data_IF_004206138235
#
_entry.id   IF_004206138235
#
_cell.length_a   1.000
_cell.length_b   1.000
_cell.length_c   1.000
_cell.angle_alpha   90.00
_cell.angle_beta   90.00
_cell.angle_gamma   90.00
#
_symmetry.space_group_name_H-M   'P 1'
#
loop_
_entity.id
_entity.type
_entity.pdbx_description
1 polymer ?
#
# COMPACT_ATOMS: atom_id res chain seq x y z
N UNK A 1 9.96 15.16 -11.75
CA UNK A 1 8.97 14.01 -10.94
C UNK A 1 9.70 13.52 -9.95
N UNK A 2 10.47 13.97 -8.46
CA UNK A 2 11.53 13.13 -7.99
C UNK A 2 10.79 12.51 -6.49
N UNK A 3 10.36 11.63 -6.49
CA UNK A 3 9.57 10.93 -5.20
C UNK A 3 10.98 11.23 -3.89
N UNK A 4 10.22 11.59 -2.75
CA UNK A 4 10.62 12.14 -1.92
C UNK A 4 11.13 10.41 -1.28
N UNK A 5 12.43 10.35 -0.77
CA UNK A 5 13.32 9.35 -0.47
C UNK A 5 12.60 8.94 1.00
N UNK A 6 12.38 7.62 0.73
CA UNK A 6 11.48 6.82 1.96
C UNK A 6 10.15 7.01 2.26
N UNK A 7 9.46 7.64 1.49
CA UNK A 7 7.87 7.95 1.38
C UNK A 7 7.09 7.30 0.24
N UNK A 8 6.73 6.35 0.90
CA UNK A 8 5.65 5.16 -0.14
C UNK A 8 4.28 5.39 0.18
N UNK A 9 3.63 5.34 -0.82
CA UNK A 9 2.08 5.37 -0.86
C UNK A 9 1.68 4.04 0.14
N UNK A 10 0.70 3.60 0.98
CA UNK A 10 -0.17 2.69 1.16
C UNK A 10 -0.23 1.79 0.17
N UNK A 11 0.22 0.22 -0.04
CA UNK A 11 -0.20 -0.23 -1.39
C UNK A 11 -1.36 -0.67 -2.19
N UNK A 12 -2.25 -0.19 -1.06
CA UNK A 12 -3.84 0.04 -2.09
C UNK A 12 -3.51 1.00 -2.61
N UNK A 13 -3.38 2.21 -1.84
CA UNK A 13 -3.06 3.28 -2.94
C UNK A 13 -2.18 3.41 -4.22
N UNK A 14 -1.25 2.88 -4.08
CA UNK A 14 -0.69 2.98 -4.86
C UNK A 14 -1.02 2.40 -6.08
N UNK A 15 -1.44 1.00 -5.95
CA UNK A 15 -2.27 0.31 -7.02
C UNK A 15 -3.37 0.84 -7.87
N UNK A 16 -3.94 1.39 -6.72
CA UNK A 16 -5.48 2.85 -7.42
C UNK A 16 -4.65 3.44 -8.46
N UNK A 17 -3.67 4.25 -7.73
CA UNK A 17 -2.86 5.78 -8.95
C UNK A 17 -2.28 4.92 -9.80
N UNK A 18 -1.68 3.70 -9.94
CA UNK A 18 -0.74 2.94 -10.92
C UNK A 18 -1.80 2.67 -12.15
N UNK A 19 -3.01 1.72 -11.36
CA UNK A 19 -3.83 1.67 -12.67
C UNK A 19 -4.31 2.68 -13.36
N UNK A 20 -5.13 3.89 -12.73
CA UNK A 20 -5.00 5.16 -13.44
C UNK A 20 -3.96 5.69 -14.18
N UNK A 21 -3.11 5.29 -14.13
CA UNK A 21 -1.69 6.16 -14.91
C UNK A 21 -1.57 4.75 -16.08
N UNK A 22 -1.95 3.90 -16.06
CA UNK A 22 -1.69 2.63 -17.02
C UNK A 22 -2.08 3.33 -18.57
N UNK A 23 -1.02 2.63 -19.29
CA UNK A 23 -0.79 3.41 -20.62
C UNK A 23 -1.93 2.84 -21.42
N UNK A 24 -2.46 1.71 -21.22
CA UNK A 24 -3.79 1.52 -22.35
C UNK A 24 -5.18 1.63 -21.30
N UNK A 25 -5.74 2.68 -21.75
CA UNK A 25 -6.99 3.12 -21.69
C UNK A 25 -8.17 1.88 -21.19
N UNK A 26 -8.21 0.67 -21.70
CA UNK A 26 -8.94 -0.01 -21.36
C UNK A 26 -8.65 -1.11 -19.49
N UNK A 27 -7.34 -0.98 -19.46
CA UNK A 27 -6.51 -1.58 -18.25
C UNK A 27 -7.12 -0.19 -16.93
N UNK A 28 -7.52 0.76 -17.23
CA UNK A 28 -7.46 1.68 -16.65
C UNK A 28 -9.05 1.85 -15.68
N UNK A 29 -9.52 2.41 -14.43
CA UNK A 29 -11.03 2.34 -14.02
C UNK A 29 -11.80 2.95 -15.12
N UNK A 30 -12.77 2.24 -15.41
CA UNK A 30 -14.19 2.31 -15.97
C UNK A 30 -14.32 4.10 -16.11
N UNK A 31 -14.78 4.92 -14.65
CA UNK A 31 -15.24 6.20 -14.90
C UNK A 31 -14.04 6.91 -13.83
N UNK A 32 -14.15 7.84 -13.36
CA UNK A 32 -13.64 8.99 -12.74
C UNK A 32 -13.72 8.88 -10.97
N UNK A 33 -15.27 8.35 -11.13
CA UNK A 33 -15.71 8.14 -10.10
C UNK A 33 -14.91 6.51 -8.91
N UNK A 34 -15.37 5.32 -10.24
CA UNK A 34 -14.45 4.33 -9.41
C UNK A 34 -13.00 4.28 -9.16
N UNK A 35 -12.19 5.52 -10.00
CA UNK A 35 -10.88 5.67 -9.70
C UNK A 35 -11.08 6.34 -8.21
N UNK A 36 -11.92 7.57 -7.90
CA UNK A 36 -11.97 7.95 -6.86
C UNK A 36 -12.37 6.99 -5.56
N UNK A 37 -13.02 5.92 -5.75
CA UNK A 37 -13.64 5.46 -4.71
C UNK A 37 -11.93 4.08 -4.44
N UNK A 38 -11.60 3.94 -5.52
CA UNK A 38 -10.73 3.18 -5.41
C UNK A 38 -9.15 4.18 -4.67
N UNK A 39 -8.94 4.86 -4.85
CA UNK A 39 -8.09 6.07 -3.65
C UNK A 39 -8.42 6.32 -2.67
N UNK A 40 -9.72 6.26 -2.13
CA UNK A 40 -10.16 6.71 -1.03
C UNK A 40 -10.25 5.19 -0.33
N UNK A 41 -10.49 3.93 -0.49
CA UNK A 41 -10.27 2.96 -0.07
C UNK A 41 -8.93 2.56 0.32
N UNK A 42 -8.10 2.82 -0.71
CA UNK A 42 -6.60 2.50 -0.31
C UNK A 42 -6.28 3.49 0.27
N UNK A 43 -6.48 4.91 0.37
CA UNK A 43 -6.14 5.95 1.71
C UNK A 43 -6.50 5.06 3.02
N UNK A 44 -7.46 4.60 3.21
CA UNK A 44 -8.02 4.41 4.38
C UNK A 44 -7.39 2.93 4.85
N UNK A 45 -7.09 1.92 3.86
CA UNK A 45 -5.88 0.94 4.48
C UNK A 45 -4.78 1.28 5.44
N UNK A 46 -4.97 0.23 6.79
CA UNK A 46 -3.38 0.48 7.20
C UNK A 46 -2.60 0.29 6.85
N UNK A 47 -1.19 0.70 6.86
CA UNK A 47 -0.20 0.62 6.38
C UNK A 47 0.13 -1.03 6.57
N UNK A 48 0.67 -1.83 5.36
CA UNK A 48 0.69 -3.29 5.52
C UNK A 48 2.39 -3.17 6.37
N UNK A 49 2.12 -4.21 7.07
CA UNK A 49 3.06 -4.22 8.05
C UNK A 49 4.21 -4.71 7.61
N UNK A 50 5.38 -3.63 8.00
CA UNK A 50 6.80 -3.48 7.11
C UNK A 50 7.20 -4.51 8.40
N UNK A 51 7.12 -5.73 7.53
CA UNK A 51 8.76 -6.36 7.78
C UNK A 51 9.47 -6.52 9.07
N UNK A 52 7.90 -7.14 10.24
CA UNK A 52 8.29 -7.74 11.37
C UNK A 52 8.31 -8.98 11.13
N UNK A 53 9.57 -9.95 10.69
CA UNK A 53 10.10 -11.57 9.88
C UNK A 53 9.44 -12.21 11.20
N UNK A 54 9.99 -13.25 11.28
CA UNK A 54 10.27 -14.37 11.90
C UNK A 54 10.89 -14.31 13.24
N UNK A 55 12.03 -13.11 12.98
CA UNK A 55 12.59 -12.70 13.94
C UNK A 55 11.87 -11.24 14.95
N UNK A 56 11.15 -10.96 14.99
CA UNK A 56 10.37 -10.21 15.64
C UNK A 56 9.28 -11.49 16.70
N UNK A 57 9.09 -12.39 15.64
CA UNK A 57 8.39 -13.32 16.25
C UNK A 57 9.21 -14.06 17.45
N UNK A 58 10.52 -14.70 17.08
CA UNK A 58 11.25 -15.30 17.68
C UNK A 58 11.39 -14.03 19.32
N UNK A 59 11.91 -13.33 18.92
CA UNK A 59 12.20 -12.11 20.36
C UNK A 59 11.18 -11.84 21.16
N UNK A 60 9.65 -12.05 21.03
CA UNK A 60 8.87 -11.52 21.81
C UNK A 60 8.52 -13.35 22.51
N UNK A 61 9.04 -14.38 21.98
CA UNK A 61 8.79 -15.65 22.71
C UNK A 61 9.97 -15.37 23.79
N UNK A 62 11.22 -15.14 23.53
CA UNK A 62 12.38 -15.13 24.67
C UNK A 62 11.86 -14.27 25.19
N UNK A 63 11.40 -12.69 25.07
CA UNK A 63 11.19 -11.74 26.24
C UNK A 63 10.25 -12.23 27.37
N UNK A 64 9.17 -13.18 26.74
CA UNK A 64 7.90 -13.90 27.74
C UNK A 64 8.45 -14.65 28.80
N UNK A 65 9.81 -15.40 28.59
CA UNK A 65 10.49 -16.46 29.01
C UNK A 65 11.25 -15.38 30.72
N UNK A 66 11.36 -14.27 30.64
CA UNK A 66 11.87 -13.89 31.59
C UNK A 66 10.52 -13.12 32.56
#
# INVERSE_FOLDING_TARGET
>A
NKAVPGRRFPAGLEAAVMRGLERDPGRRQPTVTAFAEAVAAGSAAPPAPSGGGLIEALKRVVRRRE
#
